data_IF_658395789337
#
_entry.id   IF_658395789337
#
_cell.length_a   1.000
_cell.length_b   1.000
_cell.length_c   1.000
_cell.angle_alpha   90.00
_cell.angle_beta   90.00
_cell.angle_gamma   90.00
#
_symmetry.space_group_name_H-M   'P 1'
#
loop_
_entity.id
_entity.type
_entity.pdbx_description
1 polymer ?
#
# COMPACT_ATOMS: atom_id res chain seq x y z
N UNK A 1 -10.17 3.49 -24.34
CA UNK A 1 -9.54 2.25 -25.00
C UNK A 1 -8.90 1.83 -23.80
N UNK A 2 -8.74 0.44 -23.22
CA UNK A 2 -8.61 0.51 -21.55
C UNK A 2 -6.94 -0.34 -21.45
N UNK A 3 -6.23 -0.39 -20.49
CA UNK A 3 -5.14 -1.31 -20.26
C UNK A 3 -5.57 -2.89 -20.89
N UNK A 4 -4.24 -3.05 -21.07
CA UNK A 4 -4.21 -4.66 -21.76
C UNK A 4 -3.93 -5.55 -20.53
N UNK A 5 -4.84 -6.01 -20.01
CA UNK A 5 -4.71 -7.06 -18.83
C UNK A 5 -4.03 -7.97 -18.74
N UNK A 6 -3.31 -8.61 -17.91
CA UNK A 6 -2.00 -9.65 -17.40
C UNK A 6 -2.45 -10.24 -16.87
N UNK A 7 -2.60 -11.90 -16.90
CA UNK A 7 -3.15 -12.87 -16.08
C UNK A 7 -1.74 -12.79 -14.57
N UNK A 8 -2.01 -13.32 -13.42
CA UNK A 8 -1.85 -13.44 -12.31
C UNK A 8 -0.22 -14.38 -13.33
N UNK A 9 0.50 -15.22 -13.47
CA UNK A 9 1.09 -15.93 -14.80
C UNK A 9 1.68 -15.12 -15.16
N UNK A 10 0.82 -14.25 -16.40
CA UNK A 10 1.65 -13.04 -17.26
C UNK A 10 2.12 -11.95 -16.42
N UNK A 11 1.87 -11.69 -15.42
CA UNK A 11 2.54 -10.43 -14.76
C UNK A 11 3.75 -10.90 -14.10
N UNK A 12 3.72 -12.34 -13.11
CA UNK A 12 4.64 -12.60 -12.54
C UNK A 12 5.67 -12.47 -13.54
N UNK A 13 5.58 -13.35 -15.18
CA UNK A 13 6.74 -13.57 -15.64
C UNK A 13 7.72 -12.17 -16.36
N UNK A 14 6.62 -11.12 -16.40
CA UNK A 14 7.09 -9.97 -16.83
C UNK A 14 7.82 -9.20 -15.61
N UNK A 15 7.50 -9.62 -14.38
CA UNK A 15 7.88 -8.97 -13.22
C UNK A 15 9.72 -9.70 -13.33
N UNK A 16 9.63 -11.12 -13.30
CA UNK A 16 10.81 -11.38 -13.58
C UNK A 16 11.64 -11.61 -14.70
N UNK A 17 11.28 -11.51 -15.80
CA UNK A 17 11.94 -11.30 -16.86
C UNK A 17 12.76 -9.51 -17.14
N UNK A 18 11.82 -8.61 -15.94
CA UNK A 18 12.58 -7.27 -16.32
C UNK A 18 13.36 -6.80 -14.58
N UNK A 19 13.19 -7.61 -13.87
CA UNK A 19 14.25 -8.27 -12.73
C UNK A 19 15.77 -8.50 -13.45
N UNK A 20 15.59 -9.17 -14.30
CA UNK A 20 16.68 -9.83 -15.02
C UNK A 20 17.85 -8.85 -16.04
N UNK A 21 16.48 -7.82 -16.31
CA UNK A 21 17.20 -6.67 -16.99
C UNK A 21 18.17 -6.08 -16.34
N UNK A 22 19.71 -6.08 -17.23
CA UNK A 22 20.28 -5.49 -16.44
C UNK A 22 20.57 -3.87 -17.35
N UNK A 23 21.34 -2.75 -16.62
CA UNK A 23 20.76 -1.29 -16.93
C UNK A 23 21.16 -0.88 -18.60
N UNK A 24 21.17 -1.92 -19.42
CA UNK A 24 22.04 -1.70 -20.67
C UNK A 24 20.84 -1.62 -21.09
N UNK A 25 19.34 -2.31 -21.17
CA UNK A 25 18.46 -2.96 -22.07
C UNK A 25 17.40 -1.54 -22.45
N UNK A 26 17.14 -1.37 -23.85
CA UNK A 26 16.07 -0.47 -23.99
C UNK A 26 14.70 -0.47 -24.11
N UNK A 27 14.11 -1.69 -23.32
CA UNK A 27 12.90 -1.47 -23.06
C UNK A 27 12.86 -0.91 -21.57
N UNK A 28 12.49 -0.21 -21.60
CA UNK A 28 12.27 0.60 -20.00
C UNK A 28 10.96 0.42 -19.63
N UNK A 29 10.29 0.00 -18.11
CA UNK A 29 9.33 -0.57 -17.77
C UNK A 29 9.06 0.51 -16.39
N UNK A 30 8.23 0.35 -16.11
CA UNK A 30 7.57 1.23 -14.55
C UNK A 30 6.07 0.39 -14.43
N UNK A 31 6.50 0.26 -13.15
CA UNK A 31 5.60 -0.43 -11.98
C UNK A 31 4.81 0.49 -11.48
N UNK A 32 3.75 0.93 -11.68
CA UNK A 32 2.83 2.00 -10.86
C UNK A 32 1.46 1.05 -9.61
N UNK A 33 2.25 1.05 -8.50
CA UNK A 33 0.86 1.04 -7.72
C UNK A 33 -0.23 1.93 -8.00
N UNK A 34 -1.38 2.01 -8.31
CA UNK A 34 -2.48 2.76 -8.07
C UNK A 34 -3.21 2.79 -7.09
N UNK A 35 -2.61 2.38 -5.97
CA UNK A 35 -3.11 1.83 -4.61
C UNK A 35 -3.26 3.74 -3.62
N UNK A 36 -3.71 3.36 -2.74
CA UNK A 36 -3.03 4.56 -1.71
C UNK A 36 -1.86 4.41 -1.20
N UNK A 37 -1.08 5.49 -0.67
CA UNK A 37 0.38 5.41 0.05
C UNK A 37 0.22 4.54 1.09
N UNK A 38 -1.17 4.34 2.12
CA UNK A 38 -1.13 3.74 3.32
C UNK A 38 -1.02 2.10 2.66
N UNK A 39 -1.55 1.42 1.95
CA UNK A 39 -1.74 0.69 1.10
C UNK A 39 -0.61 0.51 0.75
N UNK A 40 0.58 0.68 0.21
CA UNK A 40 1.73 0.46 0.18
C UNK A 40 2.85 0.26 1.14
N UNK A 41 2.85 1.03 1.54
CA UNK A 41 3.63 1.19 3.38
C UNK A 41 3.29 -0.42 4.31
N UNK A 42 2.53 -0.84 4.03
CA UNK A 42 2.11 -2.48 4.36
C UNK A 42 2.26 -3.55 3.27
N UNK A 43 2.91 -3.27 2.11
CA UNK A 43 2.99 -4.28 1.44
C UNK A 43 2.81 -3.80 -0.24
N UNK A 44 3.48 -4.57 -0.94
CA UNK A 44 3.66 -3.87 -2.43
C UNK A 44 4.74 -4.68 -3.07
N UNK A 45 4.34 -4.59 -5.01
CA UNK A 45 5.26 -5.52 -5.83
C UNK A 45 6.69 -4.92 -5.63
N UNK A 46 7.85 -5.66 -5.48
CA UNK A 46 9.09 -4.97 -5.34
C UNK A 46 9.32 -4.23 -6.83
N UNK A 47 10.18 -3.33 -6.45
CA UNK A 47 10.57 -1.85 -7.57
C UNK A 47 9.20 -1.32 -7.96
N UNK A 48 7.90 -1.46 -7.43
CA UNK A 48 6.93 -0.64 -7.31
C UNK A 48 7.03 0.91 -6.32
N UNK A 49 6.95 1.88 -7.02
CA UNK A 49 7.06 3.48 -6.21
C UNK A 49 5.86 3.77 -5.35
N UNK A 50 6.42 4.37 -4.53
CA UNK A 50 5.26 4.42 -3.25
C UNK A 50 4.25 5.70 -3.87
N UNK A 51 3.02 5.54 -3.68
CA UNK A 51 2.52 6.54 -4.54
C UNK A 51 2.50 7.94 -3.38
N UNK A 52 2.06 9.16 -3.15
CA UNK A 52 2.15 10.18 -2.86
C UNK A 52 0.67 10.70 -2.50
N UNK A 53 0.09 9.51 -2.49
CA UNK A 53 -1.43 10.01 -2.42
C UNK A 53 -2.03 9.28 -1.13
N UNK A 54 -3.19 9.55 -0.67
CA UNK A 54 -4.08 8.66 0.40
C UNK A 54 -5.20 8.59 0.15
N UNK A 55 -5.57 9.72 -1.18
CA UNK A 55 -7.07 9.51 -1.65
C UNK A 55 -6.92 9.23 -3.22
N UNK A 56 -7.38 7.87 -3.53
CA UNK A 56 -7.27 7.93 -5.28
C UNK A 56 -8.09 9.09 -6.14
N UNK A 57 -8.71 10.09 -5.53
CA UNK A 57 -9.11 11.29 -6.30
C UNK A 57 -8.31 11.72 -6.53
N UNK A 58 -7.12 12.20 -5.55
CA UNK A 58 -6.24 13.31 -5.80
C UNK A 58 -4.94 11.59 -6.41
N UNK A 59 -5.03 10.81 -6.87
CA UNK A 59 -3.74 10.33 -7.37
C UNK A 59 -3.50 11.01 -8.80
N UNK A 60 -1.95 11.65 -8.93
CA UNK A 60 -1.16 12.43 -9.51
C UNK A 60 -0.74 11.96 -11.27
N UNK A 61 -0.67 10.77 -10.85
CA UNK A 61 0.78 9.83 -11.89
C UNK A 61 0.88 10.34 -13.23
N UNK A 62 1.32 11.11 -13.68
CA UNK A 62 1.48 11.64 -15.38
C UNK A 62 0.15 12.51 -15.41
N UNK A 63 -0.27 13.28 -14.35
CA UNK A 63 -1.49 14.25 -14.40
C UNK A 63 -0.91 15.58 -14.69
N UNK A 64 -0.06 15.84 -14.55
CA UNK A 64 0.49 17.25 -14.57
C UNK A 64 0.61 17.92 -16.03
N UNK A 65 0.15 19.30 -16.53
CA UNK A 65 0.39 19.76 -17.56
C UNK A 65 1.13 20.67 -17.42
N UNK A 66 1.74 21.29 -16.30
CA UNK A 66 2.51 22.31 -16.11
C UNK A 66 3.34 22.47 -14.71
N UNK A 67 3.87 21.33 -13.81
CA UNK A 67 4.36 21.17 -12.91
C UNK A 67 4.70 19.32 -13.21
N UNK A 68 6.02 19.38 -13.52
CA UNK A 68 6.47 18.41 -13.70
C UNK A 68 7.07 18.22 -11.93
N UNK A 69 6.06 17.55 -11.36
CA UNK A 69 6.52 16.85 -9.94
C UNK A 69 7.69 16.24 -10.41
N UNK A 70 8.78 16.58 -9.41
CA UNK A 70 9.96 16.24 -9.60
C UNK A 70 10.03 14.31 -9.11
N UNK A 71 8.79 14.22 -8.37
CA UNK A 71 9.00 12.65 -7.72
C UNK A 71 7.69 11.71 -8.99
N UNK A 72 7.15 12.18 -9.74
CA UNK A 72 6.43 11.69 -10.85
C UNK A 72 7.17 10.76 -11.69
N UNK A 73 6.79 9.43 -11.39
CA UNK A 73 8.01 8.67 -12.64
C UNK A 73 7.51 8.41 -13.51
N UNK A 74 6.30 9.04 -14.09
CA UNK A 74 5.95 9.37 -15.35
C UNK A 74 6.31 10.79 -16.30
N UNK A 75 7.03 11.68 -15.59
CA UNK A 75 7.01 12.83 -16.58
C UNK A 75 7.64 13.05 -17.53
N UNK A 76 9.09 12.19 -17.54
CA UNK A 76 10.06 12.32 -18.78
C UNK A 76 10.57 10.93 -19.35
N UNK A 77 9.15 9.80 -19.44
CA UNK A 77 9.29 8.87 -20.25
C UNK A 77 8.69 8.87 -21.30
N UNK A 78 9.19 7.78 -22.04
CA UNK A 78 8.93 8.01 -23.87
C UNK A 78 7.87 7.16 -23.80
N UNK A 79 6.87 7.83 -24.38
CA UNK A 79 5.08 7.40 -23.74
C UNK A 79 4.39 6.64 -24.57
N UNK A 80 5.17 6.04 -26.06
CA UNK A 80 5.20 4.69 -27.06
C UNK A 80 6.28 3.68 -26.69
N UNK A 81 7.25 4.04 -26.25
CA UNK A 81 7.81 2.90 -25.89
C UNK A 81 7.85 2.49 -24.18
N UNK A 82 7.94 2.99 -23.29
CA UNK A 82 7.81 2.60 -21.83
C UNK A 82 6.96 2.06 -21.45
N UNK A 83 6.89 0.48 -20.82
CA UNK A 83 5.78 0.04 -20.64
C UNK A 83 5.32 0.21 -19.12
N UNK A 84 4.18 0.47 -18.68
CA UNK A 84 3.53 1.04 -17.83
C UNK A 84 2.70 -0.49 -17.42
N UNK A 85 2.89 -1.01 -15.95
CA UNK A 85 2.30 -1.82 -15.50
C UNK A 85 2.03 -1.36 -14.26
N UNK A 86 0.53 -1.83 -14.08
CA UNK A 86 -0.65 -1.40 -13.03
C UNK A 86 -1.12 -1.95 -12.70
N UNK A 87 -0.91 -1.86 -10.71
CA UNK A 87 -1.68 -2.78 -10.26
C UNK A 87 -2.78 -1.95 -8.73
N UNK A 88 -3.77 -2.54 -8.57
CA UNK A 88 -3.98 -2.71 -7.33
C UNK A 88 -4.78 -3.57 -6.17
N UNK A 89 -5.69 -3.54 -5.33
CA UNK A 89 -6.20 -4.69 -4.39
C UNK A 89 -7.01 -5.71 -5.49
N UNK A 90 -8.18 -5.58 -6.33
CA UNK A 90 -8.88 -5.87 -7.46
C UNK A 90 -9.28 -5.31 -8.30
N UNK A 91 -8.21 -4.88 -9.35
CA UNK A 91 -8.60 -4.18 -10.38
C UNK A 91 -9.09 -3.16 -11.16
N UNK A 92 -9.72 -2.73 -10.31
CA UNK A 92 -10.98 -1.48 -10.79
C UNK A 92 -10.34 0.05 -10.63
N UNK A 93 -9.46 -0.01 -9.90
CA UNK A 93 -9.15 1.52 -9.97
C UNK A 93 -7.69 1.22 -11.39
N UNK A 94 -7.07 0.44 -11.81
CA UNK A 94 -6.11 0.41 -13.21
C UNK A 94 -7.31 0.53 -14.44
N UNK A 95 -8.37 0.24 -13.92
CA UNK A 95 -9.44 0.16 -15.05
C UNK A 95 -9.62 1.81 -15.64
N UNK A 96 -10.28 2.65 -14.47
CA UNK A 96 -10.10 3.50 -14.41
C UNK A 96 -8.73 4.47 -14.80
N UNK A 97 -7.93 4.36 -13.93
CA UNK A 97 -6.39 5.10 -14.24
C UNK A 97 -5.70 4.35 -15.53
N UNK A 98 -5.99 3.29 -16.12
CA UNK A 98 -5.47 3.14 -17.66
C UNK A 98 -6.24 4.14 -18.82
N UNK A 99 -7.40 4.57 -18.61
CA UNK A 99 -8.20 5.51 -19.21
C UNK A 99 -7.47 6.87 -19.68
N UNK A 100 -7.03 7.05 -18.33
CA UNK A 100 -6.50 8.48 -17.91
C UNK A 100 -5.27 8.44 -18.65
N UNK A 101 -4.57 8.19 -18.02
CA UNK A 101 -3.07 7.70 -19.01
C UNK A 101 -3.25 7.48 -20.55
N UNK A 102 -3.77 6.98 -21.64
CA UNK A 102 -4.22 6.35 -22.95
C UNK A 102 -4.62 8.04 -23.69
N UNK A 103 -4.97 8.74 -22.77
CA UNK A 103 -5.58 10.43 -23.03
C UNK A 103 -4.54 10.89 -23.19
N UNK A 104 -3.78 10.64 -22.41
CA UNK A 104 -2.27 11.63 -22.14
C UNK A 104 -1.22 10.90 -23.28
N UNK A 105 -1.38 9.90 -24.01
CA UNK A 105 -0.60 9.16 -24.80
C UNK A 105 -0.24 7.98 -24.73
N UNK A 106 -0.09 7.74 -23.62
CA UNK A 106 0.80 6.52 -23.17
C UNK A 106 0.26 4.79 -24.46
N UNK A 107 1.39 4.36 -24.77
CA UNK A 107 0.51 3.35 -25.80
C UNK A 107 0.87 1.83 -24.73
N UNK A 108 2.07 1.82 -24.14
CA UNK A 108 1.85 0.32 -23.40
C UNK A 108 1.29 0.36 -22.25
N UNK A 109 0.13 0.38 -21.35
CA UNK A 109 -0.23 0.22 -20.31
C UNK A 109 -0.83 -1.39 -20.23
N UNK A 110 -0.48 -1.79 -19.26
CA UNK A 110 -1.09 -2.86 -18.82
C UNK A 110 -1.41 -3.25 -17.48
N UNK A 111 -2.32 -4.02 -17.05
CA UNK A 111 -3.06 -4.33 -15.87
C UNK A 111 -2.94 -5.65 -15.23
N UNK A 112 -2.52 -5.71 -13.74
CA UNK A 112 -2.99 -7.35 -13.25
C UNK A 112 -4.73 -7.38 -13.12
N UNK A 113 -5.07 -8.80 -13.88
CA UNK A 113 -6.12 -8.92 -13.80
C UNK A 113 -6.49 -9.54 -12.64
N UNK A 114 -7.75 -8.97 -11.76
CA UNK A 114 -8.30 -9.13 -10.63
C UNK A 114 -7.75 -8.31 -9.72
N UNK A 115 -6.50 -7.78 -9.73
CA UNK A 115 -5.68 -7.12 -9.04
C UNK A 115 -4.32 -8.01 -8.23
N UNK A 116 -4.13 -7.71 -6.56
CA UNK A 116 -3.24 -8.20 -6.17
C UNK A 116 -4.22 -9.28 -5.18
N UNK A 117 -5.23 -9.11 -4.86
CA UNK A 117 -5.87 -10.40 -4.20
C UNK A 117 -5.86 -11.63 -5.02
N UNK A 118 -6.15 -11.71 -6.11
CA UNK A 118 -6.05 -12.65 -7.46
C UNK A 118 -4.85 -13.03 -7.53
N UNK A 119 -3.91 -12.54 -7.74
CA UNK A 119 -2.63 -13.11 -7.66
C UNK A 119 -1.77 -13.50 -6.48
N UNK A 120 -2.20 -12.95 -5.70
CA UNK A 120 -1.29 -13.62 -4.14
C UNK A 120 -2.35 -15.32 -3.92
N UNK A 121 -3.30 -15.43 -4.94
CA UNK A 121 -4.40 -16.78 -4.68
C UNK A 121 -3.30 -17.60 -5.57
N UNK A 122 -3.33 -17.14 -7.11
CA UNK A 122 -2.62 -18.36 -8.07
C UNK A 122 -1.44 -17.62 -8.24
N UNK A 123 -0.17 -17.39 -7.63
CA UNK A 123 1.12 -17.18 -7.75
C UNK A 123 1.65 -17.22 -6.59
N UNK A 124 0.91 -16.46 -5.08
CA UNK A 124 1.52 -16.56 -3.60
C UNK A 124 2.04 -14.88 -3.86
N UNK A 125 3.54 -15.26 -3.07
CA UNK A 125 4.01 -14.12 -2.77
C UNK A 125 4.90 -13.40 -3.48
N UNK A 126 5.31 -14.13 -5.04
CA UNK A 126 6.52 -13.94 -5.78
C UNK A 126 6.04 -12.84 -6.18
N UNK A 127 7.71 -12.41 -5.63
CA UNK A 127 7.37 -10.80 -6.21
C UNK A 127 7.11 -9.20 -5.14
N UNK A 128 6.00 -10.16 -4.37
CA UNK A 128 5.28 -8.82 -3.50
C UNK A 128 5.83 -9.60 -2.15
N UNK A 129 5.82 -8.05 -1.83
CA UNK A 129 6.53 -8.13 0.12
C UNK A 129 5.86 -7.85 0.84
N UNK A 130 5.40 -7.56 2.03
CA UNK A 130 4.15 -7.76 3.22
C UNK A 130 3.50 -7.95 2.84
N UNK A 131 2.31 -7.43 3.70
CA UNK A 131 1.04 -7.73 3.74
C UNK A 131 -0.03 -6.79 2.88
N UNK A 132 -1.05 -7.39 2.50
CA UNK A 132 -2.00 -7.37 1.35
C UNK A 132 -3.04 -6.31 3.00
N UNK A 133 -3.12 -4.83 1.97
CA UNK A 133 -4.26 -4.08 2.99
C UNK A 133 -5.80 -4.66 2.13
N UNK A 134 -6.76 -4.86 3.45
CA UNK A 134 -8.01 -5.15 3.44
C UNK A 134 -8.85 -4.07 3.97
N UNK A 135 -9.96 -3.73 3.17
CA UNK A 135 -10.92 -2.60 3.70
C UNK A 135 -12.00 -2.87 4.64
N UNK A 136 -11.54 -3.90 5.77
CA UNK A 136 -12.23 -4.17 6.76
C UNK A 136 -11.89 -4.16 8.39
N UNK A 137 -12.10 -4.35 9.26
CA UNK A 137 -11.48 -4.40 10.59
C UNK A 137 -10.07 -4.93 11.04
N UNK A 138 -9.64 -6.04 9.84
CA UNK A 138 -7.91 -6.98 9.65
C UNK A 138 -6.69 -5.63 9.31
N UNK A 139 -7.64 -4.85 8.59
CA UNK A 139 -6.32 -3.55 7.84
C UNK A 139 -5.14 -4.23 7.06
N UNK A 140 -5.00 -5.49 7.22
CA UNK A 140 -3.93 -6.05 6.29
C UNK A 140 -3.87 -7.87 6.79
N UNK A 141 -4.05 -8.56 5.43
CA UNK A 141 -3.79 -10.25 5.84
C UNK A 141 -2.48 -10.43 5.11
N UNK A 142 -1.44 -11.35 5.81
CA UNK A 142 -0.66 -11.83 5.03
C UNK A 142 -1.17 -12.64 4.04
N UNK A 143 0.38 -12.89 2.79
CA UNK A 143 -0.01 -13.34 1.91
C UNK A 143 -0.60 -14.93 1.65
N UNK A 144 -0.03 -15.56 3.15
CA UNK A 144 -0.75 -17.03 3.68
C UNK A 144 -2.21 -17.58 3.28
N UNK A 145 -2.49 -15.99 3.51
CA UNK A 145 -4.31 -15.88 3.71
C UNK A 145 -5.33 -16.43 2.53
N UNK A 146 -4.57 -16.14 1.31
CA UNK A 146 -4.91 -16.82 -0.22
C UNK A 146 -4.80 -17.41 -0.63
N UNK A 147 -3.62 -18.48 -0.27
CA UNK A 147 -3.38 -19.44 -1.00
C UNK A 147 -2.70 -20.51 0.13
N UNK A 148 -3.30 -20.72 1.19
CA UNK A 148 -2.87 -22.24 2.19
C UNK A 148 -2.56 -23.16 1.87
N UNK A 149 -2.87 -23.66 0.47
CA UNK A 149 -2.28 -25.35 0.27
C UNK A 149 -1.30 -25.02 0.00
N UNK A 150 -0.17 -23.85 -0.33
CA UNK A 150 0.74 -23.75 -0.59
C UNK A 150 2.15 -23.95 0.66
N UNK A 151 1.56 -23.80 1.90
CA UNK A 151 2.20 -24.16 3.14
C UNK A 151 2.53 -25.61 3.40
N UNK A 152 3.61 -25.85 2.94
CA UNK A 152 4.16 -26.93 3.55
C UNK A 152 4.29 -27.07 5.09
N UNK A 153 4.23 -27.99 5.98
CA UNK A 153 4.19 -28.03 7.49
C UNK A 153 5.49 -27.39 7.78
N UNK A 154 6.65 -27.53 6.79
CA UNK A 154 7.85 -26.94 7.36
C UNK A 154 7.83 -24.89 7.14
N UNK A 155 6.90 -24.68 6.55
CA UNK A 155 6.17 -23.31 6.97
C UNK A 155 5.86 -22.57 8.02
N UNK A 156 5.61 -23.46 8.86
CA UNK A 156 5.09 -23.28 10.48
C UNK A 156 5.89 -22.23 11.01
N UNK A 157 7.17 -22.04 11.02
CA UNK A 157 8.48 -21.71 11.43
C UNK A 157 8.74 -20.67 10.24
N UNK A 158 8.70 -20.73 9.11
CA UNK A 158 8.83 -19.38 8.29
C UNK A 158 7.70 -18.27 8.42
N UNK A 159 6.87 -18.09 9.18
CA UNK A 159 5.70 -17.32 9.48
C UNK A 159 6.35 -15.78 9.92
N UNK A 160 7.69 -15.54 9.63
CA UNK A 160 8.40 -14.22 9.69
C UNK A 160 8.99 -13.89 9.10
N UNK A 161 9.68 -14.29 8.21
CA UNK A 161 10.45 -14.04 6.76
C UNK A 161 10.32 -13.24 5.48
N UNK A 162 8.31 -12.98 5.86
CA UNK A 162 8.51 -11.79 4.69
C UNK A 162 8.85 -10.51 4.99
N UNK A 163 9.74 -10.29 3.65
CA UNK A 163 10.97 -9.07 3.96
C UNK A 163 10.50 -7.48 4.18
N UNK A 164 9.80 -7.27 5.87
CA UNK A 164 8.86 -6.12 6.15
C UNK A 164 10.52 -4.95 6.38
N UNK A 165 11.00 -4.96 5.54
CA UNK A 165 12.89 -3.98 6.02
C UNK A 165 12.03 -2.63 6.04
N UNK A 166 11.28 -2.73 4.71
CA UNK A 166 11.08 -2.01 3.62
C UNK A 166 9.81 -0.60 4.93
N UNK A 167 9.19 -1.11 5.90
CA UNK A 167 7.88 -0.55 6.26
C UNK A 167 8.77 0.12 7.72
N UNK A 168 8.28 1.54 7.47
CA UNK A 168 9.06 2.38 8.43
C UNK A 168 7.92 2.52 9.61
N UNK A 169 8.06 3.42 10.77
CA UNK A 169 7.09 4.15 11.78
C UNK A 169 7.40 5.22 11.22
N UNK A 170 5.98 5.32 11.08
CA UNK A 170 5.57 7.08 10.62
C UNK A 170 6.51 8.72 11.37
N UNK A 171 6.73 7.83 12.85
CA UNK A 171 6.79 8.85 14.22
C UNK A 171 8.66 8.90 14.12
N UNK A 172 9.59 8.23 13.75
CA UNK A 172 10.67 7.92 14.20
C UNK A 172 11.29 6.78 13.14
N UNK A 173 10.93 6.63 11.86
CA UNK A 173 11.26 5.85 11.28
C UNK A 173 12.15 4.56 11.46
N UNK A 174 11.85 4.30 12.50
CA UNK A 174 12.58 3.00 12.80
C UNK A 174 11.80 1.48 12.40
N UNK A 175 12.27 0.54 11.91
CA UNK A 175 11.78 -0.67 11.18
C UNK A 175 10.08 -1.23 12.39
N UNK A 176 9.70 -1.79 11.96
CA UNK A 176 8.25 -2.21 12.37
C UNK A 176 8.25 -3.93 12.34
N UNK A 177 8.08 -4.29 13.52
CA UNK A 177 7.43 -5.48 13.82
C UNK A 177 6.28 -6.37 12.90
N UNK A 178 5.66 -5.08 13.11
CA UNK A 178 4.00 -5.63 12.78
C UNK A 178 3.52 -4.45 11.20
N UNK A 179 3.12 -5.13 10.54
CA UNK A 179 2.26 -4.49 9.32
C UNK A 179 1.14 -4.34 9.89
N UNK A 180 0.75 -3.42 10.73
CA UNK A 180 -0.96 -2.96 10.62
C UNK A 180 -1.13 -2.09 11.23
N UNK A 181 -1.41 -0.86 10.04
CA UNK A 181 -2.42 0.65 10.44
C UNK A 181 -3.35 0.59 11.57
N UNK A 182 -2.71 1.53 12.21
CA UNK A 182 -4.13 2.66 13.05
C UNK A 182 -4.29 4.15 12.98
N UNK A 183 -5.66 4.45 13.50
CA UNK A 183 -5.91 6.00 13.61
C UNK A 183 -5.23 6.29 14.44
N UNK A 184 -5.06 7.74 14.50
CA UNK A 184 -4.63 8.55 15.50
C UNK A 184 -5.53 9.02 16.53
N UNK A 185 -5.14 8.73 17.98
CA UNK A 185 -6.47 8.66 19.00
C UNK A 185 -7.32 9.73 18.88
N UNK A 186 -6.74 10.87 18.35
CA UNK A 186 -7.47 12.36 18.01
C UNK A 186 -8.47 12.06 17.13
N UNK A 187 -9.35 12.09 17.52
CA UNK A 187 -10.52 11.98 16.20
C UNK A 187 -10.90 12.93 15.53
N UNK A 188 -10.11 14.12 15.56
CA UNK A 188 -10.49 14.95 14.53
C UNK A 188 -8.87 15.12 13.93
N UNK A 189 -8.08 14.36 14.13
CA UNK A 189 -7.13 14.11 12.72
C UNK A 189 -7.26 12.67 12.22
N UNK A 190 -7.76 11.66 13.16
CA UNK A 190 -8.23 10.59 12.70
C UNK A 190 -6.96 9.70 11.55
N UNK A 191 -5.86 10.53 11.48
CA UNK A 191 -4.56 9.39 10.37
C UNK A 191 -4.66 7.70 10.61
N UNK A 192 -4.08 7.53 9.37
CA UNK A 192 -4.43 6.17 9.28
C UNK A 192 -2.84 5.86 8.51
N UNK A 193 -1.55 5.62 9.83
CA UNK A 193 -0.37 5.89 9.76
C UNK A 193 0.18 4.14 10.73
N UNK A 194 1.23 3.75 10.35
CA UNK A 194 2.12 2.92 11.39
C UNK A 194 2.96 3.16 12.00
N UNK A 195 2.92 2.28 13.58
CA UNK A 195 3.72 2.92 14.35
C UNK A 195 3.93 1.66 15.12
N UNK A 196 5.69 2.24 15.48
CA UNK A 196 6.41 1.38 16.27
C UNK A 196 5.55 1.13 17.81
N UNK A 197 5.68 0.83 19.04
CA UNK A 197 5.11 0.08 20.19
C UNK A 197 6.15 1.51 20.89
N UNK A 198 6.79 1.70 20.92
CA UNK A 198 7.45 2.70 21.67
C UNK A 198 6.94 4.05 21.43
N UNK A 199 7.32 4.62 20.15
CA UNK A 199 6.22 6.00 19.84
C UNK A 199 4.94 5.98 19.76
N UNK A 200 4.46 4.71 20.09
CA UNK A 200 2.67 4.42 20.42
C UNK A 200 2.26 4.76 21.53
N UNK A 201 3.37 4.52 22.57
CA UNK A 201 2.87 4.58 24.14
C UNK A 201 3.29 6.33 24.40
N UNK A 202 4.35 6.03 23.90
CA UNK A 202 5.14 7.68 24.44
C UNK A 202 3.82 9.02 23.64
N UNK A 203 3.49 8.90 22.68
CA UNK A 203 2.48 9.63 21.67
C UNK A 203 0.90 9.19 22.13
N UNK A 204 0.54 8.22 23.07
CA UNK A 204 -0.88 7.38 23.42
C UNK A 204 -1.70 7.50 22.07
N UNK A 205 -1.18 6.87 21.26
CA UNK A 205 -1.60 6.68 20.52
C UNK A 205 -1.94 7.90 19.22
N UNK A 206 -1.36 8.81 19.25
CA UNK A 206 -1.47 9.93 18.27
C UNK A 206 -0.28 9.54 17.24
N UNK A 207 -0.26 10.55 16.43
CA UNK A 207 0.75 10.72 15.55
C UNK A 207 1.69 11.61 15.56
N UNK A 208 1.25 12.49 16.47
CA UNK A 208 2.16 13.85 16.77
C UNK A 208 2.10 14.27 17.89
N UNK A 209 2.75 14.84 19.08
CA UNK A 209 2.79 15.65 20.28
C UNK A 209 1.88 16.52 20.08
N UNK A 210 1.40 17.66 19.11
CA UNK A 210 0.17 18.40 19.09
C UNK A 210 -1.13 17.62 19.32
N UNK A 211 -1.40 16.15 18.28
CA UNK A 211 -2.81 15.20 18.75
C UNK A 211 -3.07 15.16 20.08
N UNK A 212 -1.58 14.74 20.82
CA UNK A 212 -2.11 14.58 22.53
C UNK A 212 -2.58 15.59 23.34
N UNK A 213 -2.89 16.69 23.10
CA UNK A 213 -3.46 17.39 23.61
C UNK A 213 -4.79 18.09 23.07
N UNK A 214 -5.28 17.15 22.39
CA UNK A 214 -6.57 17.68 21.55
C UNK A 214 -7.79 17.20 22.51
N UNK A 215 -8.80 18.05 22.35
CA UNK A 215 -10.11 17.88 22.69
C UNK A 215 -10.68 16.81 22.89
N UNK A 216 -10.81 15.89 21.57
CA UNK A 216 -11.32 14.90 21.26
C UNK A 216 -10.39 13.57 20.65
N UNK A 217 -9.28 12.96 22.19
CA UNK A 217 -8.06 12.24 22.22
C UNK A 217 -9.19 10.42 22.99
N UNK A 218 -8.64 10.00 22.10
CA UNK A 218 -9.05 8.41 22.59
C UNK A 218 -8.16 7.80 23.55
N UNK A 219 -8.68 7.03 24.25
CA UNK A 219 -7.40 6.31 25.15
C UNK A 219 -6.55 5.08 24.24
N UNK A 220 -5.43 5.20 24.88
CA UNK A 220 -4.33 4.06 23.77
C UNK A 220 -5.22 2.52 23.83
N UNK A 221 -5.55 2.04 22.57
CA UNK A 221 -6.24 0.78 22.77
C UNK A 221 -4.87 -0.73 22.76
N UNK A 222 -5.15 -1.55 23.59
CA UNK A 222 -4.19 -2.21 23.44
C UNK A 222 -4.55 -3.32 22.40
N UNK A 223 -3.38 -4.08 21.87
CA UNK A 223 -3.37 -5.28 20.76
C UNK A 223 -4.32 -4.34 19.38
N UNK A 224 -4.64 -5.27 18.46
CA UNK A 224 -5.28 -4.99 17.55
C UNK A 224 -6.94 -4.10 17.51
N UNK A 225 -7.54 -3.79 18.66
CA UNK A 225 -8.53 -2.81 18.44
C UNK A 225 -8.27 -1.58 17.85
N UNK A 226 -9.41 -1.52 17.01
CA UNK A 226 -9.99 -0.41 16.58
C UNK A 226 -10.88 0.56 17.60
N UNK A 227 -10.56 1.70 17.48
CA UNK A 227 -11.18 3.20 17.80
C UNK A 227 -12.57 3.30 17.41
N UNK A 228 -13.57 2.73 18.55
CA UNK A 228 -15.10 2.85 18.12
C UNK A 228 -15.52 4.61 18.12
N UNK A 229 -16.96 4.64 17.65
CA UNK A 229 -17.54 6.16 18.03
C UNK A 229 -17.24 7.23 18.61
N UNK A 230 -17.07 8.27 18.55
CA UNK A 230 -16.72 8.92 19.81
C UNK A 230 -17.27 9.10 21.24
N UNK A 231 -19.28 8.29 21.41
CA UNK A 231 -19.63 8.76 22.45
C UNK A 231 -19.48 7.76 23.16
N UNK A 232 -19.27 6.46 22.30
CA UNK A 232 -18.32 5.46 23.74
C UNK A 232 -17.04 6.21 24.73
N UNK A 233 -16.71 7.10 24.17
CA UNK A 233 -15.36 7.72 25.16
C UNK A 233 -16.11 8.74 25.92
N UNK A 234 -16.93 9.63 25.24
CA UNK A 234 -17.12 11.18 25.48
C UNK A 234 -18.02 10.66 26.80
N UNK A 235 -18.55 9.09 27.59
CA UNK A 235 -19.46 8.89 28.26
C UNK A 235 -18.46 8.42 29.53
N UNK A 236 -17.19 7.66 28.77
CA UNK A 236 -16.27 6.90 30.21
C UNK A 236 -15.15 8.43 30.99
N UNK A 237 -15.04 9.49 30.10
CA UNK A 237 -14.58 10.66 30.58
C UNK A 237 -15.23 11.35 31.83
N UNK A 238 -16.77 10.90 31.76
CA UNK A 238 -17.79 11.70 32.57
C UNK A 238 -18.08 10.53 33.74
N UNK A 239 -17.34 9.50 33.60
CA UNK A 239 -17.68 8.84 35.14
C UNK A 239 -16.39 8.49 36.12
N UNK A 240 -15.11 9.09 35.22
CA UNK A 240 -13.97 9.19 35.93
C UNK A 240 -13.78 10.45 36.51
N UNK A 241 -14.95 11.26 36.37
CA UNK A 241 -14.99 13.00 37.31
C UNK A 241 -15.61 12.51 38.54
#
# INVERSE_FOLDING_TARGET
MRASPLTPSQWKDKLEAVNKIDEGSNMKYILLDVRNGYEWDIGHFHGAHRPDVDCFRSTSFGLSQSEVIASDPLASVDKEKTDILMYCTGGIRCDVYSSILRQRGFKNLYTLKGGVSHYLKEEGPVEWVGNLFVFDSRLSLPPSVFKPEAMTEASKTQEVSNNISFARCFICGSQLSELRHRNCANLDCNLLFLCCTGCMNDLRGCCCLKCTSATRVRPLLPGHQRYKKWHYYRDMQLQSR
#
